data_IF_204588344515
#
_entry.id   IF_204588344515
#
_cell.length_a   1.000
_cell.length_b   1.000
_cell.length_c   1.000
_cell.angle_alpha   90.00
_cell.angle_beta   90.00
_cell.angle_gamma   90.00
#
_symmetry.space_group_name_H-M   'P 1'
#
loop_
_entity.id
_entity.type
_entity.pdbx_description
1 polymer ?
#
# COMPACT_ATOMS: atom_id res chain seq x y z
N UNK A 1 33.17 -2.61 1.08
CA UNK A 1 32.31 -2.79 0.26
C UNK A 1 30.88 -3.43 0.61
N UNK A 2 29.46 -2.77 0.33
CA UNK A 2 28.41 -2.90 0.46
C UNK A 2 28.15 -4.28 0.58
N UNK A 3 27.23 -4.30 1.78
CA UNK A 3 27.04 -5.83 1.54
C UNK A 3 25.47 -5.78 0.57
N UNK A 4 25.33 -6.57 -0.39
CA UNK A 4 24.68 -6.84 -1.12
C UNK A 4 23.45 -7.12 -0.17
N UNK A 5 22.32 -5.95 -0.36
CA UNK A 5 21.05 -6.37 0.46
C UNK A 5 20.09 -7.28 -0.42
N UNK A 6 20.17 -8.55 -0.28
CA UNK A 6 19.61 -9.37 -0.73
C UNK A 6 18.51 -9.29 -0.52
N UNK A 7 17.33 -9.15 -1.33
CA UNK A 7 15.81 -8.65 -1.12
C UNK A 7 15.22 -9.75 -0.97
N UNK A 8 14.39 -9.79 0.45
CA UNK A 8 13.43 -10.99 0.66
C UNK A 8 12.42 -11.13 -0.57
N UNK A 9 12.48 -11.90 -1.54
CA UNK A 9 11.56 -12.48 -2.10
C UNK A 9 9.76 -12.67 -1.52
N UNK A 10 10.17 -13.20 -0.63
CA UNK A 10 8.51 -13.41 0.12
C UNK A 10 7.83 -11.99 0.23
N UNK A 11 8.34 -10.72 0.54
CA UNK A 11 7.62 -9.94 0.28
C UNK A 11 7.08 -9.14 -0.50
N UNK A 12 8.19 -9.86 -1.95
CA UNK A 12 7.51 -9.34 -3.17
C UNK A 12 6.16 -10.39 -3.50
N UNK A 13 6.60 -11.89 -2.92
CA UNK A 13 5.03 -12.70 -3.15
C UNK A 13 4.33 -12.13 -2.39
N UNK A 14 4.30 -11.67 -1.52
CA UNK A 14 2.83 -10.90 -0.80
C UNK A 14 2.30 -9.82 -1.21
N UNK A 15 2.97 -8.76 -1.69
CA UNK A 15 2.76 -7.36 -2.96
C UNK A 15 1.87 -8.24 -4.03
N UNK A 16 2.45 -9.12 -4.61
CA UNK A 16 1.94 -10.14 -6.21
C UNK A 16 0.22 -10.46 -5.62
N UNK A 17 0.64 -11.10 -4.31
CA UNK A 17 -1.16 -12.01 -3.53
C UNK A 17 -1.84 -10.34 -3.80
N UNK A 18 -1.30 -9.33 -2.93
CA UNK A 18 -2.66 -8.32 -2.64
C UNK A 18 -2.58 -8.25 -4.05
N UNK A 19 -1.57 -7.32 -4.65
CA UNK A 19 -2.29 -7.12 -6.05
C UNK A 19 -3.40 -7.94 -6.88
N UNK A 20 -2.92 -8.83 -6.72
CA UNK A 20 -3.94 -10.15 -7.25
C UNK A 20 -5.36 -10.15 -6.84
N UNK A 21 -5.59 -10.31 -5.42
CA UNK A 21 -6.65 -9.92 -5.26
C UNK A 21 -7.39 -8.82 -5.64
N UNK A 22 -7.10 -7.98 -4.90
CA UNK A 22 -7.15 -6.13 -5.18
C UNK A 22 -7.65 -6.26 -6.46
N UNK A 23 -6.83 -6.03 -7.78
CA UNK A 23 -7.19 -6.00 -9.40
C UNK A 23 -8.60 -7.23 -9.53
N UNK A 24 -8.51 -8.28 -9.08
CA UNK A 24 -10.26 -8.82 -9.16
C UNK A 24 -10.95 -8.46 -9.00
N UNK A 25 -11.26 -7.00 -7.67
CA UNK A 25 -12.10 -6.10 -7.45
C UNK A 25 -12.06 -5.17 -8.26
N UNK A 26 -11.26 -5.23 -9.40
CA UNK A 26 -11.43 -3.53 -10.10
C UNK A 26 -10.75 -2.68 -9.40
N UNK A 27 -9.77 -2.88 -8.52
CA UNK A 27 -8.89 -1.94 -7.93
C UNK A 27 -7.35 -1.54 -8.80
N UNK A 28 -7.27 -0.39 -9.21
CA UNK A 28 -6.49 0.04 -9.88
C UNK A 28 -4.80 -0.16 -8.65
N UNK A 29 -3.84 -0.92 -8.80
CA UNK A 29 -2.42 -0.61 -7.97
C UNK A 29 -1.40 0.06 -8.75
N UNK A 30 -0.80 0.72 -8.19
CA UNK A 30 0.70 1.60 -8.26
C UNK A 30 1.58 0.95 -7.40
N UNK A 31 2.84 0.00 -7.65
CA UNK A 31 3.46 -0.60 -7.40
C UNK A 31 4.84 0.28 -7.74
N UNK A 32 5.83 0.48 -6.33
CA UNK A 32 6.75 0.69 -5.85
C UNK A 32 8.00 -0.08 -5.17
N UNK A 33 9.33 -0.71 -5.95
CA UNK A 33 9.55 -2.28 -4.97
C UNK A 33 11.19 -1.03 -4.75
N UNK A 34 11.35 -1.08 -3.34
CA UNK A 34 12.19 0.19 -2.66
C UNK A 34 13.70 -0.61 -3.12
N UNK A 35 14.99 0.37 -3.69
CA UNK A 35 15.85 0.05 -4.27
C UNK A 35 16.90 -0.19 -2.91
N UNK A 36 16.81 0.79 -1.48
CA UNK A 36 17.59 0.43 -0.42
C UNK A 36 17.19 -0.51 0.86
N UNK A 37 15.86 -0.29 0.74
CA UNK A 37 15.31 -1.09 1.72
C UNK A 37 14.56 -2.38 1.24
N UNK A 38 13.91 -3.55 2.40
CA UNK A 38 13.41 -4.53 2.05
C UNK A 38 12.04 -4.01 2.11
N UNK A 39 11.37 -2.99 1.20
CA UNK A 39 10.03 -3.04 1.21
C UNK A 39 9.49 -2.71 0.02
N UNK A 40 8.31 -2.71 -0.19
CA UNK A 40 7.33 -2.84 -1.44
C UNK A 40 5.90 -1.90 -0.93
N UNK A 41 5.73 -0.73 -1.81
CA UNK A 41 4.59 -0.06 -1.40
C UNK A 41 3.20 0.08 -2.70
N UNK A 42 2.68 -0.46 -2.06
CA UNK A 42 1.21 -0.06 -3.17
C UNK A 42 0.44 0.90 -2.59
N UNK A 43 0.26 2.00 -3.75
CA UNK A 43 -1.15 2.45 -3.81
C UNK A 43 -2.40 2.47 -4.41
N UNK A 44 -3.25 2.26 -3.92
CA UNK A 44 -4.71 1.82 -4.73
C UNK A 44 -5.82 3.34 -5.25
N UNK A 45 -6.19 3.04 -6.13
CA UNK A 45 -7.04 3.86 -7.11
C UNK A 45 -6.27 5.33 -7.47
N UNK A 46 -4.93 4.93 -7.45
CA UNK A 46 -4.06 6.29 -7.75
C UNK A 46 -4.01 7.17 -6.08
N UNK A 47 -3.77 6.49 -4.97
CA UNK A 47 -4.30 7.07 -3.83
C UNK A 47 -5.09 7.37 -3.17
N UNK A 48 -6.98 6.91 -4.08
CA UNK A 48 -7.90 7.29 -3.63
C UNK A 48 -8.41 6.58 -2.80
N UNK A 49 -8.05 5.23 -2.68
CA UNK A 49 -8.11 3.82 -1.69
C UNK A 49 -6.90 4.08 -1.34
N UNK A 50 -6.15 4.90 -0.64
CA UNK A 50 -4.87 5.00 -0.26
C UNK A 50 -3.74 4.06 -0.02
N UNK A 51 -3.19 3.27 0.71
CA UNK A 51 -1.81 2.87 0.04
C UNK A 51 -1.49 1.38 1.43
N UNK A 52 -0.99 0.23 0.93
CA UNK A 52 0.11 -0.75 2.25
C UNK A 52 1.19 -0.78 1.48
N UNK A 53 2.01 -0.56 2.61
CA UNK A 53 3.41 -0.90 2.49
C UNK A 53 4.07 -2.50 3.22
N UNK A 54 4.61 -2.89 2.34
CA UNK A 54 5.46 -4.47 2.93
C UNK A 54 6.35 -4.72 3.10
N UNK A 55 6.95 -4.82 5.07
CA UNK A 55 8.79 -4.94 5.03
C UNK A 55 8.48 -6.12 5.74
N UNK A 56 9.79 -6.30 6.49
CA UNK A 56 10.34 -6.52 7.53
C UNK A 56 10.76 -5.70 8.82
N UNK A 57 10.28 -4.26 8.80
CA UNK A 57 10.83 -3.25 9.51
C UNK A 57 9.85 -2.42 9.94
N UNK A 58 10.21 -1.69 11.21
CA UNK A 58 9.07 -0.44 11.22
C UNK A 58 8.63 0.71 10.06
N UNK A 59 10.24 1.16 9.35
CA UNK A 59 10.13 2.16 8.89
C UNK A 59 10.50 3.69 9.85
N UNK A 60 10.15 4.75 9.33
CA UNK A 60 10.41 6.37 9.74
C UNK A 60 8.73 6.95 9.84
N UNK A 61 8.94 6.84 11.44
CA UNK A 61 7.27 7.22 11.88
C UNK A 61 6.70 8.37 11.11
N UNK A 62 7.44 9.54 10.48
CA UNK A 62 6.86 10.54 9.42
C UNK A 62 6.53 9.44 8.43
N UNK A 63 6.81 8.55 7.88
CA UNK A 63 6.03 7.98 6.42
C UNK A 63 4.79 7.18 7.00
N UNK A 64 3.61 7.29 6.42
CA UNK A 64 2.43 7.31 6.84
C UNK A 64 1.42 6.65 5.87
N UNK A 65 1.79 5.35 5.88
CA UNK A 65 0.53 4.38 5.11
C UNK A 65 -0.72 3.90 6.27
N UNK A 66 -1.69 3.56 5.40
CA UNK A 66 -2.82 3.26 6.18
C UNK A 66 -2.76 2.10 6.78
N UNK A 67 -2.02 1.21 5.86
CA UNK A 67 -1.96 -0.31 6.19
C UNK A 67 -0.39 -0.84 6.04
N UNK A 68 0.17 -1.54 6.86
CA UNK A 68 1.09 -1.89 7.07
C UNK A 68 1.62 -3.05 7.71
N UNK A 69 1.91 -4.18 5.44
CA UNK A 69 1.94 -5.48 6.65
C UNK A 69 3.29 -5.41 7.08
N UNK A 70 3.65 -6.00 8.29
CA UNK A 70 5.42 -6.41 8.90
C UNK A 70 5.85 -8.09 8.84
N UNK A 71 6.30 -8.00 8.34
CA UNK A 71 7.55 -10.07 8.55
C UNK A 71 7.81 -9.70 10.82
N UNK A 72 8.08 -8.23 10.87
CA UNK A 72 8.90 -8.60 12.46
C UNK A 72 8.26 -8.23 13.73
N UNK A 73 6.31 -7.96 13.26
CA UNK A 73 5.80 -8.36 14.33
C UNK A 73 4.92 -9.52 14.53
N UNK A 74 4.57 -9.60 15.77
CA UNK A 74 4.36 -11.51 16.36
C UNK A 74 2.63 -10.91 16.34
N UNK A 75 2.47 -9.47 16.39
CA UNK A 75 0.69 -9.37 16.74
C UNK A 75 0.41 -8.09 15.45
N UNK A 76 -1.06 -8.22 15.61
CA UNK A 76 -1.58 -6.97 14.37
C UNK A 76 -1.81 -5.95 15.77
N UNK A 77 -1.97 -4.91 14.90
CA UNK A 77 -2.45 -3.44 16.29
C UNK A 77 -2.69 -2.13 15.55
N UNK A 78 -3.23 -1.55 16.16
CA UNK A 78 -3.66 0.00 15.08
C UNK A 78 -2.87 1.21 15.88
N UNK A 79 -2.32 1.80 15.40
CA UNK A 79 -2.00 3.58 16.01
C UNK A 79 -2.65 4.32 15.61
N UNK A 80 -2.90 5.74 16.39
CA UNK A 80 -3.65 6.77 16.23
C UNK A 80 -2.55 7.45 15.98
N UNK A 81 -2.12 8.65 14.82
CA UNK A 81 -0.90 9.39 15.05
C UNK A 81 -1.78 10.86 14.78
N UNK A 82 -2.05 11.11 13.42
CA UNK A 82 -2.58 12.12 12.72
C UNK A 82 -3.64 11.38 12.11
N UNK A 83 -3.52 10.54 11.97
CA UNK A 83 -4.61 9.19 11.07
C UNK A 83 -4.14 7.98 11.63
N UNK A 84 -5.44 7.21 11.72
CA UNK A 84 -5.42 6.08 11.77
C UNK A 84 -4.69 4.84 11.24
N UNK A 85 -3.47 4.12 11.85
CA UNK A 85 -2.91 3.51 10.79
C UNK A 85 -2.73 2.09 11.42
N UNK A 86 -2.78 1.23 10.60
CA UNK A 86 -3.13 -0.56 10.81
C UNK A 86 -1.81 -1.09 10.71
N UNK A 87 -1.41 -1.73 11.50
CA UNK A 87 0.10 -2.77 11.35
C UNK A 87 -0.40 -3.80 11.82
N UNK A 88 -0.15 -5.29 9.81
CA UNK A 88 -0.58 -6.60 10.29
C UNK A 88 0.45 -7.51 10.54
N UNK A 89 0.65 -8.35 11.18
CA UNK A 89 1.43 -9.39 11.19
C UNK A 89 0.97 -10.35 9.89
N UNK A 90 2.00 -11.14 9.44
CA UNK A 90 1.83 -11.84 8.39
C UNK A 90 0.35 -13.10 8.52
N UNK A 91 0.35 -13.69 9.72
CA UNK A 91 -0.88 -14.39 10.20
C UNK A 91 -2.08 -13.56 9.64
N UNK A 92 -2.21 -12.42 9.75
CA UNK A 92 -3.55 -11.56 9.68
C UNK A 92 -3.79 -11.24 8.26
N UNK A 93 -3.45 -11.50 7.00
CA UNK A 93 -3.05 -10.93 5.68
C UNK A 93 -3.81 -11.13 5.18
N UNK A 94 -4.94 -11.89 5.27
CA UNK A 94 -6.43 -12.32 4.69
C UNK A 94 -7.26 -11.10 5.23
N UNK A 95 -7.22 -10.68 6.71
CA UNK A 95 -8.02 -9.78 7.61
C UNK A 95 -7.05 -8.60 6.58
N UNK A 96 -6.01 -8.10 6.42
CA UNK A 96 -5.59 -6.83 5.80
C UNK A 96 -5.88 -7.18 4.52
N UNK A 97 -5.91 -8.51 3.70
CA UNK A 97 -6.88 -7.59 2.58
C UNK A 97 -8.28 -7.50 2.35
N UNK A 98 -9.14 -7.83 3.22
CA UNK A 98 -10.53 -7.56 3.40
C UNK A 98 -10.52 -6.11 3.89
N UNK A 99 -9.64 -5.71 4.57
CA UNK A 99 -9.38 -3.92 4.97
C UNK A 99 -9.39 -3.34 4.13
N UNK A 100 -8.48 -3.67 3.31
CA UNK A 100 -8.02 -3.06 2.05
C UNK A 100 -9.41 -2.95 1.12
N UNK A 101 -9.89 -3.71 0.57
CA UNK A 101 -11.04 -3.80 -0.08
C UNK A 101 -12.22 -2.61 0.98
N UNK A 102 -12.65 -3.22 1.71
CA UNK A 102 -13.46 -2.20 2.33
C UNK A 102 -13.17 -0.89 2.90
N UNK A 103 -11.94 -0.57 2.92
CA UNK A 103 -11.31 0.93 2.63
C UNK A 103 -12.02 1.29 1.52
N UNK A 104 -11.64 1.04 0.22
CA UNK A 104 -12.08 1.27 -1.00
C UNK A 104 -13.43 1.34 -1.37
N UNK A 105 -14.38 0.24 -0.80
CA UNK A 105 -15.54 0.96 -0.71
C UNK A 105 -16.36 1.62 0.22
N UNK A 106 -15.62 2.25 0.96
CA UNK A 106 -16.16 2.52 2.14
C UNK A 106 -15.65 4.45 1.51
N UNK A 107 -14.45 4.40 0.70
CA UNK A 107 -14.35 5.31 -0.03
C UNK A 107 -15.45 5.77 -1.39
N UNK A 108 -15.34 4.54 -1.86
CA UNK A 108 -16.45 5.30 -2.60
C UNK A 108 -18.29 5.35 -2.58
N UNK A 109 -18.54 4.87 -1.26
CA UNK A 109 -19.79 4.94 -0.64
C UNK A 109 -20.02 6.90 -0.13
N UNK A 110 -18.71 6.66 0.64
CA UNK A 110 -18.39 8.30 1.15
C UNK A 110 -18.59 9.10 0.12
N UNK A 111 -18.07 8.84 -0.92
CA UNK A 111 -17.57 10.07 -1.74
C UNK A 111 -18.67 10.76 -3.62
N UNK A 112 -19.30 9.04 -3.34
CA UNK A 112 -20.25 8.69 -4.48
C UNK A 112 -19.08 7.98 -6.04
N UNK A 113 -19.74 6.89 -6.28
CA UNK A 113 -19.10 6.75 -7.77
C UNK A 113 -18.34 7.82 -8.68
N UNK A 114 -19.26 8.57 -8.94
CA UNK A 114 -18.76 9.92 -9.96
C UNK A 114 -17.52 10.73 -9.47
N UNK A 115 -17.61 10.87 -8.23
CA UNK A 115 -16.54 11.82 -7.02
C UNK A 115 -15.71 11.02 -6.78
N UNK A 116 -15.94 9.86 -6.70
CA UNK A 116 -14.54 8.96 -6.13
C UNK A 116 -13.74 8.62 -7.71
N UNK A 117 -14.58 8.63 -9.17
CA UNK A 117 -14.08 8.33 -10.00
C UNK A 117 -12.58 9.70 -10.57
N UNK A 118 -13.59 11.15 -10.17
CA UNK A 118 -13.03 11.95 -9.89
C UNK A 118 -11.74 12.66 -9.89
N UNK A 119 -11.57 12.09 -8.15
CA UNK A 119 -10.88 11.76 -7.15
C UNK A 119 -9.44 11.13 -8.04
N UNK A 120 -10.43 9.81 -8.65
CA UNK A 120 -8.71 8.84 -9.05
C UNK A 120 -7.98 9.56 -10.09
N UNK A 121 -8.88 10.52 -11.53
CA UNK A 121 -8.68 11.21 -12.27
C UNK A 121 -7.63 12.46 -11.57
N UNK A 122 -8.12 13.16 -10.81
CA UNK A 122 -7.38 14.24 -10.29
C UNK A 122 -6.03 13.75 -9.82
N UNK A 123 -6.30 12.74 -8.56
CA UNK A 123 -4.60 12.11 -8.22
C UNK A 123 -3.81 11.75 -9.49
N UNK A 124 -4.32 10.90 -10.45
CA UNK A 124 -3.25 10.25 -11.62
C UNK A 124 -2.76 11.94 -12.14
N UNK A 125 -3.26 13.11 -12.63
CA UNK A 125 -2.76 13.89 -12.92
C UNK A 125 -1.91 14.87 -11.98
N UNK A 126 -2.16 15.09 -10.38
CA UNK A 126 -1.38 16.05 -9.86
C UNK A 126 -0.26 14.72 -9.73
N UNK A 127 0.15 13.69 -10.21
CA UNK A 127 1.55 12.82 -9.63
C UNK A 127 2.15 12.32 -10.77
N UNK A 128 1.33 13.28 -11.47
CA UNK A 128 2.30 12.43 -12.78
C UNK A 128 3.85 12.86 -13.06
N UNK A 129 4.09 13.91 -12.48
CA UNK A 129 5.64 14.64 -12.28
C UNK A 129 6.19 15.24 -11.06
N UNK A 130 5.73 14.10 -10.28
CA UNK A 130 6.25 14.43 -8.52
C UNK A 130 7.19 13.02 -8.72
N UNK A 131 8.64 14.15 -8.26
CA UNK A 131 9.37 13.09 -7.80
C UNK A 131 9.05 12.13 -5.88
N UNK A 132 10.04 11.36 -6.29
CA UNK A 132 9.58 9.90 -5.23
C UNK A 132 8.94 8.53 -5.92
N UNK A 133 7.97 8.13 -4.62
CA UNK A 133 6.80 6.82 -5.62
C UNK A 133 6.42 7.62 -6.74
N UNK A 134 5.65 8.08 -7.16
CA UNK A 134 4.71 8.00 -8.99
C UNK A 134 6.02 8.35 -9.70
N UNK A 135 7.24 8.93 -9.59
CA UNK A 135 8.09 8.91 -10.88
C UNK A 135 8.78 7.24 -10.79
N UNK A 136 8.72 6.21 -9.67
CA UNK A 136 9.16 5.13 -9.77
C UNK A 136 8.62 3.79 -9.28
N UNK A 137 7.13 4.47 -9.26
CA UNK A 137 6.01 3.05 -9.40
C UNK A 137 5.54 2.74 -10.79
N UNK A 138 5.71 1.47 -11.15
CA UNK A 138 4.79 0.97 -12.20
C UNK A 138 3.33 0.92 -11.88
N UNK A 139 2.18 0.88 -12.91
CA UNK A 139 0.94 0.31 -12.79
C UNK A 139 1.19 -1.44 -12.70
N UNK A 140 0.53 -2.02 -12.11
CA UNK A 140 0.73 -3.55 -12.13
C UNK A 140 -0.72 -4.57 -12.24
#
# INVERSE_FOLDING_TARGET
>A
MGKSHTKDESIRKLADRITRVVKARGITVQRYDAYTTNSVYLKFDYGAANSVRISDHMGKRNVSNRFNLLKNIDRSYVELDRYLRYFYCTDDFDKLIADIIQNRNDQVEKYGPRHYEYLMKRNKAANTDTKGFWSTARIV
#
